data_IF_208376772493
#
_entry.id   IF_208376772493
#
_cell.length_a   1.000
_cell.length_b   1.000
_cell.length_c   1.000
_cell.angle_alpha   90.00
_cell.angle_beta   90.00
_cell.angle_gamma   90.00
#
_symmetry.space_group_name_H-M   'P 1'
#
loop_
_entity.id
_entity.type
_entity.pdbx_description
1 polymer ?
#
# COMPACT_ATOMS: atom_id res chain seq x y z
N UNK A 1 -3.49 35.21 25.95
CA UNK A 1 -2.71 33.66 26.54
C UNK A 1 -2.04 33.07 25.15
N UNK A 2 -0.71 32.63 24.51
CA UNK A 2 -0.28 32.08 23.40
C UNK A 2 0.15 30.59 23.86
N UNK A 3 -0.75 29.72 23.66
CA UNK A 3 -1.05 28.14 23.84
C UNK A 3 0.78 28.09 23.05
N UNK A 4 1.58 27.45 23.50
CA UNK A 4 2.75 26.91 22.75
C UNK A 4 2.88 25.44 22.59
N UNK A 5 2.53 25.14 21.52
CA UNK A 5 3.56 23.91 20.95
C UNK A 5 4.90 23.59 21.78
N UNK A 6 4.74 22.98 22.35
CA UNK A 6 5.98 21.81 22.88
C UNK A 6 6.58 21.00 21.48
N UNK A 7 7.41 21.56 20.67
CA UNK A 7 8.10 20.42 20.08
C UNK A 7 9.04 19.84 20.88
N UNK A 8 9.79 18.61 21.01
CA UNK A 8 10.37 17.96 21.58
C UNK A 8 11.81 17.76 20.72
N UNK A 9 12.81 18.74 21.33
CA UNK A 9 13.75 19.14 21.29
C UNK A 9 14.94 17.56 21.40
N UNK A 10 15.33 17.13 20.96
CA UNK A 10 16.59 16.32 20.85
C UNK A 10 17.43 16.60 19.90
N UNK A 11 18.94 16.92 19.95
CA UNK A 11 20.14 17.03 19.04
C UNK A 11 19.90 17.71 17.92
N UNK A 12 19.23 18.99 17.59
CA UNK A 12 19.40 20.13 16.77
C UNK A 12 19.27 19.17 15.50
N UNK A 13 17.78 18.40 15.83
CA UNK A 13 17.38 17.77 14.45
C UNK A 13 15.80 18.19 14.34
N UNK A 14 15.20 18.89 13.47
CA UNK A 14 13.87 19.53 13.44
C UNK A 14 13.20 17.50 13.54
N UNK A 15 12.79 16.82 14.44
CA UNK A 15 11.62 15.81 14.30
C UNK A 15 10.63 16.56 14.13
N UNK A 16 9.51 16.12 12.93
CA UNK A 16 8.18 15.77 12.76
C UNK A 16 7.34 14.54 12.65
N UNK A 17 6.33 14.33 12.83
CA UNK A 17 5.34 13.19 13.35
C UNK A 17 4.85 13.06 12.15
N UNK A 18 4.76 12.12 10.95
CA UNK A 18 3.70 12.24 9.32
C UNK A 18 2.85 11.07 9.97
N UNK A 19 1.93 11.25 8.95
CA UNK A 19 0.65 9.60 9.07
C UNK A 19 0.61 8.86 7.64
N UNK A 20 0.83 7.80 7.39
CA UNK A 20 0.72 7.73 6.24
C UNK A 20 -0.89 8.06 5.93
N UNK A 21 -0.44 8.48 4.59
CA UNK A 21 -2.52 8.82 3.50
C UNK A 21 -3.23 7.47 3.51
N UNK A 22 -4.06 7.23 4.04
CA UNK A 22 -4.99 5.91 3.62
C UNK A 22 -5.29 6.25 2.26
N UNK A 23 -4.42 5.22 1.65
CA UNK A 23 -5.28 5.20 -0.23
C UNK A 23 -5.34 4.18 -0.12
N UNK A 24 -6.73 4.23 -0.66
CA UNK A 24 -7.54 3.25 -1.79
C UNK A 24 -6.88 2.85 -2.57
N UNK A 25 -7.38 1.81 -2.97
CA UNK A 25 -6.67 0.97 -4.12
C UNK A 25 -7.75 0.22 -4.88
N UNK A 26 -7.86 -0.28 -6.09
CA UNK A 26 -8.99 -1.13 -6.83
C UNK A 26 -8.12 -2.42 -7.10
N UNK A 27 -8.99 -3.51 -6.47
CA UNK A 27 -8.17 -4.72 -6.61
C UNK A 27 -9.13 -5.44 -6.98
N UNK A 28 -8.98 -6.63 -8.43
CA UNK A 28 -9.59 -7.91 -8.41
C UNK A 28 -9.46 -8.86 -8.51
N UNK A 29 -10.20 -10.14 -8.17
CA UNK A 29 -9.72 -11.76 -7.94
C UNK A 29 -8.97 -12.22 -9.34
N UNK A 30 -8.21 -12.83 -9.62
CA UNK A 30 -8.22 -13.44 -10.85
C UNK A 30 -8.77 -14.85 -10.72
N UNK A 31 -9.13 -15.45 -11.80
CA UNK A 31 -9.44 -16.60 -11.80
C UNK A 31 -8.88 -17.85 -12.12
N UNK A 32 -7.64 -17.50 -13.32
CA UNK A 32 -6.91 -17.95 -13.93
C UNK A 32 -5.47 -17.60 -13.58
N UNK A 33 -4.32 -18.67 -13.86
CA UNK A 33 -3.19 -17.74 -13.91
C UNK A 33 -2.69 -16.31 -15.14
N UNK A 34 -1.93 -15.80 -14.27
CA UNK A 34 -1.23 -14.37 -15.52
C UNK A 34 -0.34 -14.34 -15.07
N UNK A 35 0.62 -14.34 -16.00
CA UNK A 35 2.02 -13.38 -15.93
C UNK A 35 2.00 -11.73 -15.56
N UNK A 36 2.40 -11.29 -14.92
CA UNK A 36 1.86 -9.51 -15.01
C UNK A 36 3.44 -8.80 -15.04
N UNK A 37 3.39 -8.03 -15.60
CA UNK A 37 4.84 -7.47 -16.48
C UNK A 37 4.78 -6.38 -15.51
N UNK A 38 5.80 -6.44 -14.63
CA UNK A 38 5.79 -4.84 -13.86
C UNK A 38 7.39 -4.76 -14.08
N UNK A 39 7.78 -3.64 -13.93
CA UNK A 39 8.85 -2.84 -14.20
C UNK A 39 10.60 -3.88 -13.25
N UNK A 40 10.26 -4.07 -12.30
CA UNK A 40 11.03 -5.02 -11.57
C UNK A 40 11.34 -6.49 -11.80
N UNK A 41 10.26 -6.51 -13.29
CA UNK A 41 10.32 -8.34 -13.51
C UNK A 41 8.93 -8.82 -13.64
N UNK A 42 8.80 -9.83 -14.37
CA UNK A 42 7.40 -10.68 -14.42
C UNK A 42 7.05 -11.23 -13.37
N UNK A 43 5.96 -11.39 -12.62
CA UNK A 43 5.17 -11.97 -11.16
C UNK A 43 4.02 -12.52 -11.78
N UNK A 44 4.35 -13.69 -11.22
CA UNK A 44 3.59 -15.08 -11.97
C UNK A 44 2.19 -14.58 -10.93
N UNK A 45 1.15 -14.76 -10.80
CA UNK A 45 -0.20 -14.44 -10.16
C UNK A 45 -0.92 -15.86 -10.59
N UNK A 46 -1.47 -16.55 -9.42
CA UNK A 46 -2.04 -17.71 -8.99
C UNK A 46 -3.46 -17.55 -9.66
N UNK A 47 -4.66 -18.55 -10.14
CA UNK A 47 -6.07 -18.15 -9.72
C UNK A 47 -6.22 -18.33 -8.37
N UNK A 48 -7.16 -17.32 -8.07
CA UNK A 48 -8.01 -17.08 -7.00
C UNK A 48 -6.51 -15.91 -5.76
N UNK A 49 -5.43 -15.47 -6.43
CA UNK A 49 -5.46 -14.21 -5.96
C UNK A 49 -5.23 -12.67 -6.51
N UNK A 50 -5.19 -11.47 -5.72
CA UNK A 50 -5.67 -10.36 -6.03
C UNK A 50 -4.86 -9.75 -6.86
N UNK A 51 -5.45 -9.10 -7.62
CA UNK A 51 -4.51 -8.01 -8.30
C UNK A 51 -4.65 -6.64 -7.73
N UNK A 52 -3.75 -6.51 -7.38
CA UNK A 52 -4.14 -4.61 -6.72
C UNK A 52 -3.48 -3.70 -7.69
N UNK A 53 -4.40 -2.65 -8.63
CA UNK A 53 -4.14 -1.48 -9.10
C UNK A 53 -3.46 -0.60 -8.32
N UNK A 54 -2.50 -0.17 -8.09
CA UNK A 54 -1.94 0.73 -7.61
C UNK A 54 -2.23 2.35 -8.12
N UNK A 55 -1.72 3.51 -7.07
CA UNK A 55 -2.14 5.06 -7.80
C UNK A 55 -1.32 5.13 -9.30
N UNK A 56 -0.31 4.52 -9.23
CA UNK A 56 0.25 5.11 -10.52
C UNK A 56 -0.24 3.92 -11.53
N UNK A 57 -0.98 3.22 -11.67
CA UNK A 57 -1.43 2.48 -12.46
C UNK A 57 -0.48 1.29 -12.45
N UNK A 58 0.25 0.36 -11.36
CA UNK A 58 1.42 -0.44 -11.35
C UNK A 58 0.38 -1.51 -10.58
N UNK A 59 0.42 -2.99 -11.48
CA UNK A 59 -0.30 -3.80 -11.03
C UNK A 59 0.66 -4.39 -10.30
N UNK A 60 -0.10 -5.29 -8.99
CA UNK A 60 1.14 -6.71 -8.61
C UNK A 60 0.08 -7.50 -8.20
N UNK A 61 0.25 -8.85 -7.97
CA UNK A 61 -0.24 -9.84 -7.55
C UNK A 61 -0.06 -9.96 -5.93
N UNK A 62 -1.29 -10.36 -5.39
CA UNK A 62 -1.09 -10.35 -3.78
C UNK A 62 -2.15 -11.17 -2.91
N UNK A 63 -1.67 -12.57 -2.31
CA UNK A 63 -2.62 -13.82 -1.60
C UNK A 63 -3.90 -12.92 -1.15
N UNK A 64 -4.76 -13.82 -1.44
CA UNK A 64 -6.17 -13.19 -0.72
C UNK A 64 -6.10 -13.54 1.11
N UNK A 65 -5.25 -14.17 1.60
CA UNK A 65 -4.64 -14.23 2.71
C UNK A 65 -4.14 -13.28 3.59
N UNK A 66 -3.03 -12.52 3.00
CA UNK A 66 -2.32 -11.42 3.20
C UNK A 66 -3.30 -10.10 2.84
N UNK A 67 -4.18 -10.38 1.60
CA UNK A 67 -5.15 -8.90 1.00
C UNK A 67 -6.25 -8.58 2.07
N UNK A 68 -6.70 -9.49 2.69
CA UNK A 68 -7.75 -9.62 3.79
C UNK A 68 -7.17 -8.97 4.90
N UNK A 69 -6.15 -9.36 5.43
CA UNK A 69 -5.71 -8.45 6.57
C UNK A 69 -5.21 -6.86 6.20
N UNK A 70 -4.73 -6.52 5.18
CA UNK A 70 -4.15 -5.63 5.18
C UNK A 70 -5.37 -4.60 4.66
N UNK A 71 -6.46 -4.89 3.62
CA UNK A 71 -6.98 -4.18 3.44
C UNK A 71 -8.87 -4.34 3.63
N UNK A 72 -9.64 -2.96 3.77
CA UNK A 72 -10.73 -3.47 4.01
C UNK A 72 -11.71 -2.77 3.01
N UNK A 73 -13.04 -2.83 2.87
CA UNK A 73 -13.59 -2.94 2.26
C UNK A 73 -14.38 -1.35 2.34
N UNK A 74 -14.34 -0.29 1.29
CA UNK A 74 -14.52 0.84 2.43
C UNK A 74 -15.84 1.34 2.03
#
# INVERSE_FOLDING_TARGET
SPCRRKGIRRGGIDVAQYRKKPVVVEAYQTSEDMDIYTLEGVMHASAGDYIITGISGEQYPCKPDIFEKTYEEV
#
